data_IF_477464119462
#
_entry.id   IF_477464119462
#
_cell.length_a   1.000
_cell.length_b   1.000
_cell.length_c   1.000
_cell.angle_alpha   90.00
_cell.angle_beta   90.00
_cell.angle_gamma   90.00
#
_symmetry.space_group_name_H-M   'P 1'
#
loop_
_entity.id
_entity.type
_entity.pdbx_description
1 polymer ?
#
# COMPACT_ATOMS: atom_id res chain seq x y z
N UNK A 1 2.50 17.72 -18.60
CA UNK A 1 2.17 16.57 -19.57
C UNK A 1 0.41 17.51 -19.92
N UNK A 2 0.53 18.04 -19.90
CA UNK A 2 -0.26 18.74 -20.74
C UNK A 2 -2.35 18.58 -20.26
N UNK A 3 -1.96 17.75 -19.49
CA UNK A 3 -3.57 17.02 -18.94
C UNK A 3 -4.44 17.89 -17.71
N UNK A 4 -5.83 18.58 -18.56
CA UNK A 4 -6.67 19.14 -17.30
C UNK A 4 -6.18 18.01 -16.08
N UNK A 5 -7.07 19.22 -15.14
CA UNK A 5 -6.54 18.68 -14.09
C UNK A 5 -7.86 17.89 -13.30
N UNK A 6 -8.97 18.08 -14.60
CA UNK A 6 -10.16 17.55 -14.23
C UNK A 6 -10.07 15.80 -14.71
N UNK A 7 -9.06 15.53 -15.70
CA UNK A 7 -8.95 13.85 -16.30
C UNK A 7 -8.25 13.25 -14.94
N UNK A 8 -6.86 13.93 -14.11
CA UNK A 8 -6.04 13.87 -12.93
C UNK A 8 -7.66 13.37 -12.14
N UNK A 9 -8.27 14.30 -11.64
CA UNK A 9 -9.62 14.31 -10.79
C UNK A 9 -10.58 12.60 -10.64
N UNK A 10 -11.01 12.93 -12.00
CA UNK A 10 -11.58 11.49 -13.03
C UNK A 10 -10.87 10.19 -12.44
N UNK A 11 -9.64 10.11 -12.57
CA UNK A 11 -8.54 8.44 -12.69
C UNK A 11 -8.77 8.28 -10.72
N UNK A 12 -8.96 9.24 -10.38
CA UNK A 12 -9.88 9.40 -8.53
C UNK A 12 -10.64 8.32 -8.52
N UNK A 13 -11.90 8.33 -9.25
CA UNK A 13 -13.01 8.04 -9.03
C UNK A 13 -12.89 6.36 -9.21
N UNK A 14 -12.77 5.68 -10.24
CA UNK A 14 -12.09 4.27 -10.45
C UNK A 14 -10.98 3.39 -9.70
N UNK A 15 -10.32 4.20 -9.06
CA UNK A 15 -9.39 3.99 -8.46
C UNK A 15 -9.87 4.17 -6.61
N UNK A 16 -10.78 4.48 -6.52
CA UNK A 16 -11.70 4.51 -4.84
C UNK A 16 -12.70 3.35 -5.02
N UNK A 17 -12.91 3.83 -6.06
CA UNK A 17 -14.05 2.06 -6.13
C UNK A 17 -13.15 0.43 -6.19
N UNK A 18 -12.05 0.87 -6.84
CA UNK A 18 -10.93 -0.16 -6.72
C UNK A 18 -10.77 -0.56 -5.17
N UNK A 19 -10.39 0.46 -4.43
CA UNK A 19 -10.16 0.35 -3.24
C UNK A 19 -11.33 -0.19 -2.11
N UNK A 20 -11.89 0.31 -2.38
CA UNK A 20 -13.50 -0.64 -1.84
C UNK A 20 -13.47 -1.58 -2.11
N UNK A 21 -13.52 -1.96 -3.75
CA UNK A 21 -13.80 -3.72 -3.52
C UNK A 21 -12.69 -4.29 -3.06
N UNK A 22 -11.46 -3.87 -3.13
CA UNK A 22 -10.55 -4.76 -2.19
C UNK A 22 -10.73 -4.71 -0.66
N UNK A 23 -11.09 -3.83 -0.10
CA UNK A 23 -11.34 -3.94 1.28
C UNK A 23 -12.27 -4.27 1.43
N UNK A 24 -13.77 -4.48 0.97
CA UNK A 24 -14.73 -5.41 1.20
C UNK A 24 -14.50 -6.73 0.74
N UNK A 25 -13.78 -7.14 -0.79
CA UNK A 25 -13.29 -8.16 -0.66
C UNK A 25 -12.77 -9.01 0.23
N UNK A 26 -11.38 -8.49 0.31
CA UNK A 26 -10.93 -9.00 1.34
C UNK A 26 -11.38 -9.39 2.74
N UNK A 27 -12.33 -8.74 3.12
CA UNK A 27 -13.30 -8.75 4.20
C UNK A 27 -14.24 -10.32 4.21
N UNK A 28 -14.30 -10.26 2.90
CA UNK A 28 -15.23 -11.78 2.45
C UNK A 28 -14.44 -12.48 2.47
N UNK A 29 -13.25 -12.87 2.00
CA UNK A 29 -12.10 -13.21 2.04
C UNK A 29 -11.80 -13.98 3.50
N UNK A 30 -11.48 -13.02 4.45
CA UNK A 30 -11.04 -13.19 5.55
C UNK A 30 -12.33 -13.75 6.38
N UNK A 31 -13.23 -13.91 6.05
CA UNK A 31 -14.11 -14.59 6.60
C UNK A 31 -14.20 -16.71 6.07
N UNK A 32 -13.68 -16.58 5.20
CA UNK A 32 -13.13 -18.11 4.70
C UNK A 32 -11.79 -18.27 4.68
N UNK A 33 -10.75 -17.10 4.98
CA UNK A 33 -9.37 -18.00 4.97
C UNK A 33 -8.87 -16.90 6.47
N UNK A 34 -7.73 -17.31 7.33
CA UNK A 34 -7.17 -16.58 8.18
C UNK A 34 -6.17 -15.25 7.37
N UNK A 35 -6.29 -14.07 7.83
CA UNK A 35 -5.43 -13.14 7.39
C UNK A 35 -3.95 -13.50 7.47
N UNK A 36 -3.57 -14.25 8.12
CA UNK A 36 -2.13 -14.23 8.02
C UNK A 36 -1.39 -15.00 7.05
N UNK A 37 -2.74 -15.82 6.05
CA UNK A 37 -1.81 -16.68 4.81
C UNK A 37 -2.47 -15.32 3.72
N UNK A 38 -3.42 -14.68 3.96
CA UNK A 38 -4.04 -13.63 2.38
C UNK A 38 -2.83 -12.57 2.55
N UNK A 39 -2.47 -12.08 4.09
CA UNK A 39 -0.95 -10.82 3.74
C UNK A 39 -0.16 -10.88 3.01
N UNK A 40 0.97 -12.75 2.62
CA UNK A 40 1.70 -12.38 1.70
C UNK A 40 1.13 -12.50 0.34
N UNK A 41 0.36 -13.41 0.25
CA UNK A 41 -0.37 -13.08 -1.25
C UNK A 41 -0.42 -11.73 -1.89
N UNK A 42 -1.00 -10.78 -0.94
CA UNK A 42 -1.64 -9.42 -1.47
C UNK A 42 -0.49 -8.77 -1.36
N UNK A 43 1.11 -8.70 -0.53
CA UNK A 43 2.23 -8.50 -0.84
C UNK A 43 2.82 -9.16 -1.95
N UNK A 44 2.89 -10.11 -2.39
CA UNK A 44 3.37 -10.22 -3.82
C UNK A 44 2.64 -9.59 -4.70
N UNK A 45 1.05 -9.74 -5.04
CA UNK A 45 0.42 -9.07 -5.99
C UNK A 45 0.35 -7.29 -5.85
N UNK A 46 0.81 -7.22 -4.72
CA UNK A 46 1.53 -5.32 -4.64
C UNK A 46 2.52 -5.11 -5.74
N UNK A 47 3.98 -6.14 -5.18
CA UNK A 47 4.78 -6.14 -5.96
C UNK A 47 4.78 -6.00 -7.04
N UNK A 48 4.12 -6.90 -7.67
CA UNK A 48 4.31 -7.45 -9.36
C UNK A 48 3.54 -6.18 -9.90
N UNK A 49 2.31 -5.74 -9.15
CA UNK A 49 0.90 -4.68 -9.42
C UNK A 49 2.54 -3.27 -9.31
N UNK A 50 3.37 -3.07 -8.96
CA UNK A 50 4.52 -1.61 -8.62
C UNK A 50 5.45 -2.16 -9.53
N UNK A 51 6.16 -3.25 -9.74
CA UNK A 51 7.43 -3.95 -10.82
C UNK A 51 6.55 -3.06 -11.87
N UNK A 52 4.94 -3.42 -12.31
CA UNK A 52 4.35 -3.73 -13.81
C UNK A 52 4.14 -1.76 -13.86
N UNK A 53 3.65 -1.11 -13.12
CA UNK A 53 3.84 0.52 -12.96
C UNK A 53 5.26 1.06 -13.20
N UNK A 54 6.44 0.36 -12.63
CA UNK A 54 7.72 0.80 -13.32
C UNK A 54 8.53 0.28 -14.65
N UNK A 55 7.94 -0.97 -14.89
CA UNK A 55 8.00 -0.61 -15.82
C UNK A 55 7.62 0.06 -17.09
N UNK A 56 5.92 0.06 -17.43
CA UNK A 56 5.39 0.79 -17.84
C UNK A 56 5.84 2.62 -17.50
N UNK A 57 6.35 3.33 -16.45
CA UNK A 57 7.26 4.25 -16.64
C UNK A 57 8.53 4.31 -17.01
N UNK A 58 8.85 3.39 -17.28
CA UNK A 58 10.41 3.42 -18.51
C UNK A 58 9.99 3.96 -20.13
N UNK A 59 8.26 3.65 -20.30
CA UNK A 59 7.96 4.19 -21.62
C UNK A 59 7.71 5.39 -22.09
N UNK A 60 8.29 6.06 -22.91
CA UNK A 60 8.38 7.77 -23.03
C UNK A 60 6.97 8.10 -23.33
N UNK A 61 6.38 7.26 -24.26
CA UNK A 61 5.17 7.22 -24.89
C UNK A 61 3.69 6.68 -24.28
N UNK A 62 3.94 6.46 -22.96
CA UNK A 62 2.81 6.12 -22.06
C UNK A 62 1.17 6.54 -21.85
N UNK A 63 0.00 6.37 -22.71
CA UNK A 63 -1.25 6.80 -22.46
C UNK A 63 -1.57 6.71 -21.50
N UNK A 64 -2.17 7.56 -20.46
CA UNK A 64 -2.76 7.33 -19.37
C UNK A 64 -3.55 6.02 -18.90
N UNK A 65 -4.35 5.38 -19.69
CA UNK A 65 -4.79 4.66 -19.51
C UNK A 65 -4.07 3.29 -19.11
N UNK A 66 -2.85 3.24 -20.14
CA UNK A 66 -1.68 1.98 -19.52
C UNK A 66 -1.46 2.00 -18.17
N UNK A 67 -1.08 3.17 -17.36
CA UNK A 67 -0.62 3.66 -16.39
C UNK A 67 -1.68 3.59 -15.29
N UNK A 68 -3.74 3.65 -15.84
CA UNK A 68 -4.63 3.19 -14.65
C UNK A 68 -4.79 1.57 -14.73
N UNK A 69 -4.75 1.22 -15.31
CA UNK A 69 -4.54 -0.58 -15.10
C UNK A 69 -3.82 -1.24 -13.88
N UNK A 70 -2.75 -0.99 -13.74
CA UNK A 70 -1.75 -1.36 -12.18
C UNK A 70 -1.96 -0.61 -11.17
N UNK A 71 -2.74 0.74 -11.46
CA UNK A 71 -2.90 1.72 -10.65
C UNK A 71 -4.16 0.93 -10.21
N UNK A 72 -5.45 0.70 -10.57
CA UNK A 72 -6.21 0.09 -10.15
C UNK A 72 -5.99 -1.15 -9.50
N UNK A 73 -5.38 -2.06 -10.04
CA UNK A 73 -5.23 -3.44 -9.20
C UNK A 73 -4.31 -2.95 -7.90
N UNK A 74 -3.27 -1.97 -8.36
CA UNK A 74 -2.95 -1.59 -6.74
C UNK A 74 -3.73 -0.90 -5.71
N UNK A 75 -4.64 -0.35 -6.46
CA UNK A 75 -5.75 0.22 -5.30
C UNK A 75 -6.42 -0.71 -4.66
N UNK A 76 -6.91 -1.63 -5.44
CA UNK A 76 -7.41 -3.29 -5.02
C UNK A 76 -6.99 -3.90 -3.95
N UNK A 77 -5.55 -4.22 -3.87
CA UNK A 77 -4.37 -4.61 -3.23
C UNK A 77 -4.45 -3.91 -1.73
N UNK A 78 -4.17 -2.46 -1.96
CA UNK A 78 -4.01 -1.44 -1.19
C UNK A 78 -5.05 -1.42 -0.10
N UNK A 79 -6.38 -1.46 -0.55
CA UNK A 79 -7.86 -1.85 -0.15
C UNK A 79 -7.71 -2.87 1.00
N UNK A 80 -7.00 -4.16 0.40
CA UNK A 80 -7.02 -5.51 0.93
C UNK A 80 -6.17 -5.47 2.24
N UNK A 81 -4.78 -5.32 1.92
CA UNK A 81 -4.01 -5.14 2.86
C UNK A 81 -4.22 -4.32 4.28
N UNK A 82 -4.94 -2.78 4.15
CA UNK A 82 -5.14 -2.26 4.91
C UNK A 82 -5.60 -2.23 6.16
N UNK A 83 -7.09 -3.48 6.61
CA UNK A 83 -7.51 -3.89 7.33
C UNK A 83 -6.81 -4.78 7.78
N UNK A 84 -5.88 -6.04 7.26
CA UNK A 84 -4.99 -7.03 8.10
C UNK A 84 -4.46 -6.11 8.62
N UNK A 85 -3.73 -5.29 8.25
CA UNK A 85 -2.21 -4.51 8.54
C UNK A 85 -2.30 -4.45 10.19
N UNK A 86 -3.77 -2.95 10.21
CA UNK A 86 -4.46 -2.85 10.91
C UNK A 86 -4.55 -3.33 12.00
N UNK A 87 -5.67 -4.53 11.87
CA UNK A 87 -5.91 -5.18 12.80
C UNK A 87 -5.01 -6.07 13.87
N UNK A 88 -3.70 -6.44 12.84
CA UNK A 88 -3.05 -6.86 12.98
C UNK A 88 -1.96 -6.17 14.44
N UNK A 89 -1.63 -4.71 14.00
CA UNK A 89 -1.19 -3.84 14.81
C UNK A 89 -1.63 -2.96 15.80
N UNK A 90 -3.36 -3.43 15.83
CA UNK A 90 -3.71 -2.91 17.12
C UNK A 90 -4.08 -4.00 18.01
N UNK A 91 -3.50 -5.54 17.39
CA UNK A 91 -3.68 -6.89 18.61
C UNK A 91 -3.14 -6.19 19.83
N UNK A 92 -1.82 -6.19 19.76
CA UNK A 92 -0.43 -6.27 20.69
C UNK A 92 -1.26 -4.75 21.94
N UNK A 93 -2.02 -3.76 21.50
CA UNK A 93 -2.81 -2.25 22.23
C UNK A 93 -4.25 -2.83 22.61
N UNK A 94 -4.58 -3.80 23.26
CA UNK A 94 -5.77 -4.00 23.19
C UNK A 94 -6.61 -2.52 24.27
N UNK A 95 -5.85 -2.25 25.02
CA UNK A 95 -6.13 -1.49 25.98
C UNK A 95 -5.90 0.27 25.77
N UNK A 96 -5.55 0.58 23.86
CA UNK A 96 -4.80 2.23 23.65
C UNK A 96 -5.24 1.93 22.03
N UNK A 97 -5.84 1.20 22.01
CA UNK A 97 -6.28 0.80 20.10
C UNK A 97 -6.22 2.33 19.56
N UNK A 98 -7.25 3.06 20.41
CA UNK A 98 -7.52 4.77 20.18
C UNK A 98 -6.49 4.85 19.76
N UNK A 99 -5.43 5.48 20.31
CA UNK A 99 -4.36 6.20 20.34
C UNK A 99 -2.86 5.49 19.53
N UNK A 100 -3.31 4.03 19.18
CA UNK A 100 -2.71 3.27 18.12
C UNK A 100 -3.12 4.04 17.02
N UNK A 101 -3.95 3.97 16.37
CA UNK A 101 -4.88 4.10 15.58
C UNK A 101 -4.55 6.07 15.12
N UNK A 102 -4.88 6.87 16.05
CA UNK A 102 -4.29 8.01 15.87
C UNK A 102 -2.91 8.43 15.58
N UNK A 103 -1.73 7.19 16.07
CA UNK A 103 -0.42 7.26 15.82
C UNK A 103 -0.07 7.21 14.56
N UNK A 104 -0.76 5.92 13.71
CA UNK A 104 -0.84 5.40 12.60
C UNK A 104 -1.38 6.38 11.65
N UNK A 105 -2.33 7.11 12.16
CA UNK A 105 -2.58 8.50 10.90
C UNK A 105 -1.99 9.57 11.14
N UNK A 106 -1.27 9.56 11.72
CA UNK A 106 0.14 10.93 12.49
C UNK A 106 1.32 10.53 11.72
N UNK A 107 1.48 9.09 11.41
CA UNK A 107 2.88 8.86 10.52
C UNK A 107 2.57 8.99 9.19
N UNK A 108 1.00 8.35 8.93
CA UNK A 108 1.04 8.55 7.31
C UNK A 108 0.88 9.73 6.85
N UNK A 109 0.29 10.61 7.47
CA UNK A 109 0.03 11.67 7.03
C UNK A 109 1.52 12.73 6.67
N UNK A 110 2.01 12.64 8.17
CA UNK A 110 4.05 12.93 7.95
C UNK A 110 4.83 12.49 6.77
N UNK A 111 4.91 11.01 6.80
CA UNK A 111 5.50 10.48 5.60
C UNK A 111 5.04 11.06 4.12
N UNK A 112 3.92 10.66 4.04
CA UNK A 112 2.74 11.82 2.81
C UNK A 112 3.37 12.95 2.56
N UNK A 113 3.71 14.12 3.29
CA UNK A 113 4.29 15.37 3.68
C UNK A 113 5.84 15.41 3.30
N UNK A 114 6.25 14.48 4.15
CA UNK A 114 7.89 14.16 3.62
C UNK A 114 8.07 13.54 2.17
N UNK A 115 7.39 12.77 2.02
CA UNK A 115 6.93 12.06 0.19
C UNK A 115 6.79 13.75 -0.81
N UNK A 116 5.52 14.28 -0.44
CA UNK A 116 5.67 15.13 -1.59
C UNK A 116 6.69 16.40 -1.49
N UNK A 117 7.13 17.03 -0.33
CA UNK A 117 8.08 18.19 -0.49
C UNK A 117 9.47 17.34 -1.26
N UNK A 118 9.93 15.88 -1.15
CA UNK A 118 11.00 15.00 -1.89
C UNK A 118 10.35 15.09 -3.45
N UNK A 119 9.37 14.71 -4.06
CA UNK A 119 8.57 14.69 -5.79
C UNK A 119 8.91 16.36 -5.92
N UNK A 120 8.27 17.30 -4.91
CA UNK A 120 8.18 18.57 -5.06
C UNK A 120 9.96 18.98 -5.76
N UNK A 121 11.06 18.68 -5.30
CA UNK A 121 12.18 19.29 -4.94
C UNK A 121 12.68 18.11 -6.22
N UNK A 122 12.09 17.35 -7.04
CA UNK A 122 12.60 16.71 -8.17
C UNK A 122 11.50 16.59 -9.48
N UNK A 123 11.45 18.04 -9.89
CA UNK A 123 10.59 18.36 -10.46
C UNK A 123 10.61 18.11 -12.02
N UNK A 124 12.29 17.89 -12.30
CA UNK A 124 12.42 17.25 -13.85
C UNK A 124 11.90 16.18 -14.34
N UNK A 125 11.58 15.18 -13.49
CA UNK A 125 10.76 13.66 -14.04
C UNK A 125 9.53 13.15 -12.90
N UNK A 126 8.83 13.79 -12.70
CA UNK A 126 7.96 13.52 -11.99
C UNK A 126 7.39 12.19 -11.73
N UNK A 127 7.28 11.44 -13.35
CA UNK A 127 7.08 10.07 -13.50
C UNK A 127 7.90 8.94 -12.55
N UNK A 128 9.04 9.27 -12.52
CA UNK A 128 10.39 8.35 -12.36
C UNK A 128 10.75 8.74 -11.13
N UNK A 129 10.59 9.61 -10.12
CA UNK A 129 10.60 10.58 -8.85
C UNK A 129 9.34 9.57 -7.98
N UNK A 130 7.76 10.06 -8.72
CA UNK A 130 6.79 8.92 -8.00
C UNK A 130 6.50 7.51 -8.24
N UNK A 131 7.13 6.68 -9.08
CA UNK A 131 7.52 5.36 -9.30
C UNK A 131 8.32 4.84 -8.47
N UNK A 132 9.64 5.45 -8.31
CA UNK A 132 11.02 5.12 -7.37
C UNK A 132 10.64 5.24 -5.99
N UNK A 133 9.74 6.40 -5.40
CA UNK A 133 9.25 6.22 -4.40
C UNK A 133 8.09 5.06 -3.60
N UNK A 134 7.33 4.99 -4.57
CA UNK A 134 6.59 3.51 -5.03
C UNK A 134 7.77 2.08 -4.49
N UNK A 135 8.98 2.46 -5.06
CA UNK A 135 9.74 1.25 -4.85
C UNK A 135 9.70 1.10 -3.43
N UNK A 136 10.14 2.04 -2.93
CA UNK A 136 11.25 2.22 -1.80
C UNK A 136 10.07 1.44 -0.63
N UNK A 137 9.00 2.02 -0.96
CA UNK A 137 7.15 1.63 -0.22
C UNK A 137 7.03 -0.30 -0.54
N UNK A 138 7.77 -0.68 -1.47
CA UNK A 138 7.70 -2.19 -1.35
C UNK A 138 8.49 -2.30 -0.29
N UNK A 139 9.91 -2.02 -0.09
CA UNK A 139 11.09 -2.64 -0.03
C UNK A 139 10.68 -2.61 1.94
N UNK A 140 10.22 -0.81 2.28
CA UNK A 140 9.72 -1.32 3.38
C UNK A 140 8.63 -1.75 4.13
N UNK A 141 7.49 -2.17 2.92
CA UNK A 141 6.45 -3.28 3.55
C UNK A 141 7.14 -4.85 3.36
N UNK A 142 7.82 -5.19 2.39
CA UNK A 142 8.76 -6.14 2.94
C UNK A 142 9.49 -6.63 4.43
N UNK A 143 10.03 -5.45 4.10
CA UNK A 143 10.61 -5.85 5.96
C UNK A 143 10.02 -5.35 6.79
N UNK A 144 8.60 -4.83 7.13
CA UNK A 144 7.57 -4.65 7.97
C UNK A 144 6.84 -6.09 8.25
N UNK A 145 6.85 -6.64 7.30
CA UNK A 145 6.30 -8.01 7.10
C UNK A 145 7.36 -9.09 7.74
N UNK A 146 8.85 -9.13 7.14
CA UNK A 146 9.90 -9.81 7.71
C UNK A 146 9.77 -9.58 9.43
N UNK A 147 9.60 -8.55 9.93
CA UNK A 147 9.80 -8.14 11.42
C UNK A 147 8.55 -8.55 11.69
N UNK A 148 7.43 -8.30 11.41
CA UNK A 148 6.13 -8.96 12.05
C UNK A 148 5.82 -10.31 11.72
N UNK A 149 6.94 -11.46 10.83
CA UNK A 149 6.74 -12.69 11.16
C UNK A 149 8.10 -12.88 12.33
N UNK A 150 8.78 -12.24 12.30
CA UNK A 150 9.97 -12.83 13.35
C UNK A 150 8.90 -12.27 14.94
N UNK A 151 8.15 -11.41 14.84
CA UNK A 151 7.86 -10.89 16.39
C UNK A 151 6.89 -12.08 16.79
N UNK A 152 6.36 -12.85 15.57
CA UNK A 152 5.10 -13.84 15.91
C UNK A 152 6.10 -15.10 16.23
N UNK A 153 7.51 -15.08 15.69
CA UNK A 153 7.93 -16.48 16.27
C UNK A 153 8.59 -16.11 17.47
N UNK A 154 8.90 -15.44 18.09
CA UNK A 154 9.83 -14.72 19.21
C UNK A 154 8.46 -15.49 20.17
N UNK A 155 7.39 -14.53 19.97
CA UNK A 155 6.69 -15.06 21.28
C UNK A 155 6.01 -16.70 21.31
N UNK A 156 6.16 -17.12 20.48
CA UNK A 156 6.03 -18.84 20.31
C UNK A 156 7.22 -19.35 21.44
N UNK A 157 8.52 -19.16 21.29
CA UNK A 157 9.35 -19.47 21.91
C UNK A 157 9.04 -19.22 23.69
N UNK A 158 8.73 -17.80 23.79
CA UNK A 158 8.62 -17.15 25.17
C UNK A 158 7.50 -17.79 25.57
N UNK A 159 6.02 -18.50 25.20
CA UNK A 159 5.12 -19.24 25.95
C UNK A 159 5.66 -20.81 25.58
N UNK A 160 6.44 -21.53 25.75
CA UNK A 160 7.26 -22.86 26.00
C UNK A 160 8.09 -22.66 27.08
N UNK A 161 8.84 -21.72 26.95
CA UNK A 161 9.85 -21.26 28.00
C UNK A 161 9.45 -21.82 29.70
#
# INVERSE_FOLDING_TARGET
MGYSPTAIGLSYVPQTIAFLIGGYGCRAALQKWQGQQLLPWLLVIFAVSVAATWMVGLVEDVSIIAVMIPFCVMAIVNGGIYPIVVAQALKPFPQATGRAAALQNTLQLGLCFLTSLLVSALIATPLLTTTSVMLVSIVLAGLGYFMQRHSVCLTTESSHA
#
